data_IF_679300709843
#
_entry.id   IF_679300709843
#
_cell.length_a   1.000
_cell.length_b   1.000
_cell.length_c   1.000
_cell.angle_alpha   90.00
_cell.angle_beta   90.00
_cell.angle_gamma   90.00
#
_symmetry.space_group_name_H-M   'P 1'
#
loop_
_entity.id
_entity.type
_entity.pdbx_description
1 polymer ?
#
# COMPACT_ATOMS: atom_id res chain seq x y z
N UNK A 1 -8.86 10.39 9.41
CA UNK A 1 -8.58 9.34 8.10
C UNK A 1 -7.31 8.64 8.37
N UNK A 2 -6.49 9.59 7.42
CA UNK A 2 -5.59 9.24 6.97
C UNK A 2 -4.55 8.40 8.28
N UNK A 3 -3.89 9.53 9.24
CA UNK A 3 -3.19 8.81 10.75
C UNK A 3 -3.79 7.31 11.12
N UNK A 4 -5.23 7.34 10.77
CA UNK A 4 -6.28 5.93 11.51
C UNK A 4 -5.49 4.85 10.54
N UNK A 5 -4.84 5.20 9.40
CA UNK A 5 -4.62 4.05 8.37
C UNK A 5 -3.52 3.62 9.01
N UNK A 6 -2.27 5.00 9.12
CA UNK A 6 -1.37 4.78 9.32
C UNK A 6 -0.84 3.86 10.46
N UNK A 7 -1.60 4.59 11.94
CA UNK A 7 -1.27 4.01 13.22
C UNK A 7 -1.93 2.31 13.20
N UNK A 8 -2.95 2.54 12.48
CA UNK A 8 -3.10 1.11 12.18
C UNK A 8 -2.43 -0.05 11.99
N UNK A 9 -1.68 0.37 10.69
CA UNK A 9 -1.12 -0.41 10.06
C UNK A 9 0.52 -0.81 10.53
N UNK A 10 1.27 0.49 11.12
CA UNK A 10 2.36 0.63 11.29
C UNK A 10 2.57 0.64 13.15
N UNK A 11 1.67 1.09 13.35
CA UNK A 11 1.71 1.27 15.73
C UNK A 11 1.18 0.08 16.28
N UNK A 12 0.00 0.11 15.33
CA UNK A 12 -0.87 -0.68 16.54
C UNK A 12 -0.42 -2.45 16.03
N UNK A 13 0.06 -2.59 14.71
CA UNK A 13 0.43 -4.05 13.87
C UNK A 13 1.55 -4.31 13.23
N UNK A 14 2.13 -5.15 12.88
CA UNK A 14 3.59 -5.03 12.26
C UNK A 14 3.51 -6.57 10.81
N UNK A 15 4.96 -6.36 10.75
CA UNK A 15 5.21 -7.85 9.96
C UNK A 15 4.39 -8.96 10.13
N UNK A 16 4.45 -9.46 11.26
CA UNK A 16 3.99 -10.92 11.37
C UNK A 16 2.22 -11.41 11.51
N UNK A 17 1.56 -9.74 11.46
CA UNK A 17 0.04 -9.71 11.28
C UNK A 17 0.25 -9.44 9.85
N UNK A 18 1.02 -8.72 8.70
CA UNK A 18 0.29 -8.35 7.69
C UNK A 18 0.73 -9.50 6.40
N UNK A 19 1.76 -10.25 6.74
CA UNK A 19 2.23 -11.81 6.00
C UNK A 19 1.10 -12.67 6.04
N UNK A 20 0.30 -13.10 7.79
CA UNK A 20 -0.34 -13.79 8.15
C UNK A 20 -1.61 -14.25 7.54
N UNK A 21 -2.29 -14.94 7.50
CA UNK A 21 -3.47 -15.56 7.66
C UNK A 21 -4.38 -15.37 8.89
N UNK A 22 -4.72 -14.18 9.60
CA UNK A 22 -5.33 -14.14 10.19
C UNK A 22 -6.74 -13.56 10.31
N UNK A 23 -7.92 -14.36 10.25
CA UNK A 23 -9.43 -13.95 10.44
C UNK A 23 -9.76 -13.11 11.36
N UNK A 24 -9.38 -13.04 12.83
CA UNK A 24 -9.98 -11.80 13.82
C UNK A 24 -9.09 -10.36 13.27
N UNK A 25 -8.11 -10.38 12.60
CA UNK A 25 -6.83 -8.99 11.95
C UNK A 25 -8.00 -8.96 11.01
N UNK A 26 -8.45 -9.90 9.68
CA UNK A 26 -9.00 -9.53 8.84
C UNK A 26 -10.61 -8.74 8.91
N UNK A 27 -11.48 -9.72 9.96
CA UNK A 27 -12.43 -9.29 10.06
C UNK A 27 -12.71 -6.91 11.16
N UNK A 28 -11.33 -7.35 11.90
CA UNK A 28 -10.94 -6.28 12.22
C UNK A 28 -10.62 -4.88 11.32
N UNK A 29 -10.28 -5.43 10.01
CA UNK A 29 -9.89 -4.36 8.79
C UNK A 29 -11.32 -4.48 8.04
N UNK A 30 -12.35 -5.29 8.13
CA UNK A 30 -13.55 -5.10 7.23
C UNK A 30 -14.38 -4.12 8.86
N UNK A 31 -14.32 -4.22 10.04
CA UNK A 31 -15.66 -3.42 10.64
C UNK A 31 -14.80 -2.23 10.82
N UNK A 32 -13.19 -1.56 10.50
CA UNK A 32 -12.74 -0.41 10.60
C UNK A 32 -12.76 0.54 9.67
N UNK A 33 -12.40 -0.41 8.55
CA UNK A 33 -11.91 0.05 7.20
C UNK A 33 -12.79 -0.17 5.90
N UNK A 34 -13.55 -0.83 5.88
CA UNK A 34 -14.49 -1.62 4.49
C UNK A 34 -14.83 -0.17 3.87
N UNK A 35 -15.55 0.89 4.65
CA UNK A 35 -16.23 1.95 4.44
C UNK A 35 -15.03 2.66 3.39
N UNK A 36 -14.14 2.92 4.39
CA UNK A 36 -12.95 4.12 3.96
C UNK A 36 -12.35 3.08 2.47
N UNK A 37 -12.21 1.82 2.43
CA UNK A 37 -11.70 1.26 1.18
C UNK A 37 -12.64 1.37 0.21
N UNK A 38 -13.59 1.19 0.33
CA UNK A 38 -14.72 1.15 -0.59
C UNK A 38 -14.45 2.91 -1.49
N UNK A 39 -14.66 4.05 -0.39
CA UNK A 39 -14.29 5.47 -0.98
C UNK A 39 -13.37 5.56 -1.25
N UNK A 40 -12.38 4.61 -0.90
CA UNK A 40 -10.88 4.42 -1.91
C UNK A 40 -10.56 3.96 -3.30
N UNK A 41 -11.64 3.03 -3.20
CA UNK A 41 -12.08 2.53 -4.89
C UNK A 41 -13.16 3.36 -5.31
N UNK A 42 -13.26 4.23 -5.22
CA UNK A 42 -14.69 5.08 -6.35
C UNK A 42 -13.81 6.46 -6.15
N UNK A 43 -12.32 6.24 -5.60
CA UNK A 43 -11.55 7.61 -5.98
C UNK A 43 -11.94 8.95 -4.91
N UNK A 44 -12.84 8.42 -4.12
CA UNK A 44 -13.09 9.77 -3.46
C UNK A 44 -12.34 10.57 -2.56
N UNK A 45 -10.99 9.69 -2.10
CA UNK A 45 -10.01 10.04 -1.34
C UNK A 45 -8.64 10.78 -2.15
N UNK A 46 -9.32 11.30 -3.53
CA UNK A 46 -8.20 11.93 -4.05
C UNK A 46 -7.30 13.39 -3.60
N UNK A 47 -8.09 14.18 -2.66
CA UNK A 47 -7.02 14.91 -1.72
C UNK A 47 -6.17 14.42 -0.58
N UNK A 48 -6.24 13.31 -0.70
CA UNK A 48 -5.08 12.40 0.42
C UNK A 48 -3.70 12.17 -0.16
N UNK A 49 -3.82 12.36 -1.41
CA UNK A 49 -2.88 12.54 -2.85
C UNK A 49 -2.01 13.73 -2.39
N UNK A 50 -2.37 14.85 -1.23
CA UNK A 50 -1.50 16.28 -1.51
C UNK A 50 -0.80 15.99 -0.39
N UNK A 51 -0.27 14.75 0.15
CA UNK A 51 0.56 14.63 0.93
C UNK A 51 1.62 12.78 0.93
N UNK A 52 2.74 12.97 1.23
CA UNK A 52 3.05 11.42 1.39
C UNK A 52 2.64 10.39 1.71
N UNK A 53 2.63 10.91 3.08
CA UNK A 53 1.23 10.17 4.40
C UNK A 53 -0.06 9.46 4.01
N UNK A 54 -0.58 10.63 3.16
CA UNK A 54 -2.28 10.78 2.62
C UNK A 54 -1.61 9.45 1.12
N UNK A 55 -1.23 9.93 0.70
CA UNK A 55 -0.53 8.73 -0.47
C UNK A 55 -0.38 7.52 0.09
N UNK A 56 0.11 7.10 0.50
CA UNK A 56 0.51 5.64 1.63
C UNK A 56 -0.62 4.91 1.98
N UNK A 57 -1.28 5.49 2.65
CA UNK A 57 -2.50 4.90 3.36
C UNK A 57 -3.56 5.00 2.20
N UNK A 58 -3.67 5.81 0.88
CA UNK A 58 -4.68 5.41 0.11
C UNK A 58 -4.01 3.60 -0.57
N UNK A 59 -2.77 3.88 -0.99
CA UNK A 59 -2.26 2.84 -1.96
C UNK A 59 -2.13 1.82 -0.48
N UNK A 60 -2.12 1.69 0.53
CA UNK A 60 -2.35 0.52 2.13
C UNK A 60 -3.81 0.53 1.95
N UNK A 61 -4.53 1.05 1.29
CA UNK A 61 -6.06 0.80 1.80
C UNK A 61 -6.44 0.02 0.01
N UNK A 62 -5.82 0.18 -0.85
CA UNK A 62 -6.14 -0.34 -2.06
C UNK A 62 -5.78 -1.88 -2.34
N UNK A 63 -4.49 -1.69 -1.85
CA UNK A 63 -3.48 -2.90 -2.48
C UNK A 63 -3.61 -4.11 -1.00
N UNK A 64 -3.25 -3.73 0.16
CA UNK A 64 -3.32 -4.72 1.40
C UNK A 64 -4.34 -4.78 1.93
N UNK A 65 -5.14 -3.47 2.57
CA UNK A 65 -6.42 -4.25 2.89
C UNK A 65 -7.48 -4.62 1.99
N UNK A 66 -7.55 -4.66 0.59
CA UNK A 66 -8.10 -5.58 -0.26
C UNK A 66 -7.83 -6.82 -0.34
N UNK A 67 -6.53 -7.27 0.18
CA UNK A 67 -6.12 -8.69 0.59
C UNK A 67 -6.49 -9.37 1.47
N UNK A 68 -6.79 -8.65 2.69
CA UNK A 68 -7.33 -9.03 3.91
C UNK A 68 -8.82 -9.14 3.70
N UNK A 69 -9.38 -8.15 3.19
CA UNK A 69 -11.12 -7.45 3.17
C UNK A 69 -11.82 -8.80 2.41
N UNK A 70 -11.03 -9.31 1.11
CA UNK A 70 -12.00 -10.36 -0.17
C UNK A 70 -10.75 -11.26 -0.15
N UNK A 71 -10.06 -12.21 1.22
CA UNK A 71 -8.96 -12.88 0.54
C UNK A 71 -10.15 -14.36 0.49
N UNK A 72 -9.18 -15.19 -0.37
CA UNK A 72 -9.63 -16.38 -1.11
C UNK A 72 -10.70 -16.30 -2.35
N UNK A 73 -10.85 -14.57 -2.68
CA UNK A 73 -11.88 -14.10 -3.58
C UNK A 73 -11.17 -13.01 -4.77
N UNK A 74 -11.58 -13.11 -5.76
CA UNK A 74 -10.76 -12.28 -6.92
C UNK A 74 -10.62 -10.96 -7.20
N UNK A 75 -11.56 -10.51 -5.88
CA UNK A 75 -11.78 -8.74 -5.71
C UNK A 75 -10.41 -8.21 -4.87
N UNK A 76 -10.02 -9.52 -4.14
CA UNK A 76 -8.30 -8.91 -3.35
C UNK A 76 -7.44 -8.27 -4.85
N UNK A 77 -7.38 -8.64 -6.15
CA UNK A 77 -6.58 -8.31 -6.81
C UNK A 77 -7.78 -7.15 -7.61
N UNK A 78 -8.54 -6.74 -7.55
CA UNK A 78 -9.71 -5.89 -8.23
C UNK A 78 -8.97 -4.43 -8.36
N UNK A 79 -8.38 -3.88 -7.41
CA UNK A 79 -7.71 -2.60 -7.10
C UNK A 79 -6.26 -2.89 -7.47
N UNK A 80 -5.61 -3.69 -7.88
CA UNK A 80 -3.94 -3.65 -8.08
C UNK A 80 -3.87 -2.40 -9.03
N UNK A 81 -4.87 -2.61 -10.46
CA UNK A 81 -4.36 -1.71 -11.31
C UNK A 81 -4.36 -0.19 -10.47
N UNK A 82 -5.27 0.13 -10.02
CA UNK A 82 -5.54 1.91 -9.29
C UNK A 82 -4.09 1.79 -8.30
N UNK A 83 -3.44 0.91 -7.46
CA UNK A 83 -2.92 1.26 -6.19
C UNK A 83 -1.43 1.24 -7.12
N UNK A 84 -1.33 0.69 -8.51
CA UNK A 84 0.05 0.71 -9.08
C UNK A 84 0.63 2.24 -9.88
N UNK A 85 -1.40 2.67 -10.06
CA UNK A 85 -0.70 3.95 -10.56
C UNK A 85 -0.37 5.07 -9.88
N UNK A 86 -1.57 5.35 -8.43
CA UNK A 86 -1.22 5.79 -7.62
C UNK A 86 0.57 5.61 -6.86
N UNK A 87 0.94 4.60 -6.56
CA UNK A 87 2.57 3.99 -6.55
C UNK A 87 3.31 4.55 -7.28
N UNK A 88 3.12 4.62 -8.81
CA UNK A 88 3.39 5.15 -9.75
C UNK A 88 3.73 6.96 -9.68
N UNK A 89 2.75 7.42 -9.69
CA UNK A 89 2.74 8.58 -9.21
C UNK A 89 3.65 9.26 -7.53
N UNK A 90 3.26 8.50 -6.96
CA UNK A 90 4.31 8.44 -5.61
C UNK A 90 5.50 8.67 -5.75
N UNK A 91 5.92 7.86 -6.16
CA UNK A 91 7.27 7.71 -6.34
C UNK A 91 7.87 8.74 -7.74
N UNK A 92 7.56 8.88 -8.78
CA UNK A 92 7.82 10.31 -9.73
C UNK A 92 7.75 11.33 -8.83
N UNK A 93 6.65 11.41 -7.86
CA UNK A 93 6.82 13.14 -7.13
C UNK A 93 7.86 12.70 -5.57
N UNK A 94 8.72 11.69 -5.36
CA UNK A 94 9.78 11.42 -4.31
C UNK A 94 8.75 11.20 -3.16
N UNK A 95 7.93 11.47 -3.30
CA UNK A 95 6.73 11.32 -2.03
C UNK A 95 7.09 9.68 -1.03
N UNK A 96 7.69 8.65 -1.56
CA UNK A 96 8.11 7.36 -0.54
C UNK A 96 9.35 8.00 0.07
N UNK A 97 10.12 9.20 -0.57
CA UNK A 97 11.27 9.21 0.35
C UNK A 97 11.24 10.38 1.74
N UNK A 98 9.73 10.82 1.52
CA UNK A 98 9.58 11.40 2.48
C UNK A 98 8.73 10.62 3.76
N UNK A 99 8.59 9.54 3.89
CA UNK A 99 8.30 8.48 4.84
C UNK A 99 9.56 7.84 5.51
N UNK A 100 9.36 7.47 6.46
CA UNK A 100 10.26 6.33 7.45
C UNK A 100 10.72 5.47 6.07
N UNK A 101 11.64 4.67 6.45
CA UNK A 101 12.38 3.22 5.80
C UNK A 101 11.11 2.42 5.53
N UNK A 102 10.62 2.08 6.47
CA UNK A 102 10.30 0.77 7.28
C UNK A 102 8.96 1.00 6.42
N UNK A 103 8.02 1.97 5.90
CA UNK A 103 7.07 2.39 5.72
C UNK A 103 7.48 2.28 4.02
N UNK A 104 8.33 2.54 3.58
CA UNK A 104 8.31 2.94 1.89
C UNK A 104 8.22 1.47 1.01
N UNK A 105 8.60 -0.04 1.55
CA UNK A 105 8.04 -1.18 1.09
C UNK A 105 6.70 -1.03 0.44
N UNK A 106 5.78 -0.03 1.20
CA UNK A 106 4.46 -0.29 0.87
C UNK A 106 3.86 0.59 -0.44
N UNK A 107 4.61 1.65 -1.16
CA UNK A 107 4.97 2.32 -2.14
C UNK A 107 5.50 1.40 -3.29
N UNK A 108 6.18 0.20 -3.13
CA UNK A 108 6.46 -0.71 -4.04
C UNK A 108 5.53 -1.94 -4.37
N UNK A 109 4.95 -2.42 -3.29
CA UNK A 109 4.26 -3.39 -3.04
C UNK A 109 3.49 -3.73 -4.34
N UNK A 110 2.74 -2.28 -4.76
CA UNK A 110 2.08 -2.59 -6.38
C UNK A 110 2.64 -2.85 -7.30
N UNK A 111 3.96 -2.56 -7.63
CA UNK A 111 4.86 -2.99 -8.46
C UNK A 111 5.25 -4.62 -8.66
N UNK A 112 5.64 -5.24 -7.37
CA UNK A 112 5.44 -6.36 -6.86
C UNK A 112 4.37 -7.27 -7.56
N UNK A 113 3.34 -6.65 -7.00
CA UNK A 113 2.08 -7.43 -7.46
C UNK A 113 1.41 -7.37 -9.06
N UNK A 114 2.33 -6.24 -9.79
CA UNK A 114 1.43 -6.10 -11.23
C UNK A 114 2.11 -7.72 -11.84
N UNK A 115 1.50 -8.21 -12.60
CA UNK A 115 2.03 -9.39 -13.62
C UNK A 115 2.66 -8.59 -15.00
N UNK A 116 2.73 -7.22 -14.76
CA UNK A 116 3.41 -6.75 -16.30
C UNK A 116 4.85 -7.05 -16.22
N UNK A 117 5.36 -7.85 -16.69
CA UNK A 117 7.10 -6.87 -17.44
C UNK A 117 7.41 -5.78 -17.79
N UNK A 118 6.82 -5.05 -18.25
CA UNK A 118 7.15 -3.88 -18.29
C UNK A 118 7.24 -2.86 -17.02
N UNK A 119 6.53 -3.05 -16.00
CA UNK A 119 6.41 -2.93 -14.85
C UNK A 119 7.47 -2.75 -13.81
N UNK A 120 7.67 -4.01 -14.31
CA UNK A 120 9.00 -4.69 -13.49
C UNK A 120 10.26 -4.17 -14.21
N UNK A 121 10.21 -3.70 -15.00
CA UNK A 121 11.65 -3.62 -15.80
C UNK A 121 11.66 -1.49 -15.54
N UNK A 122 11.10 -1.40 -14.95
CA UNK A 122 10.57 0.18 -15.00
C UNK A 122 10.62 0.02 -13.34
N UNK A 123 10.22 -0.81 -12.38
CA UNK A 123 10.50 -0.73 -11.22
C UNK A 123 12.17 -1.16 -10.95
N UNK A 124 12.88 -1.61 -11.33
CA UNK A 124 14.08 -2.19 -10.91
C UNK A 124 15.17 -1.25 -10.68
N UNK A 125 15.34 0.01 -10.73
CA UNK A 125 15.77 1.19 -10.58
C UNK A 125 15.12 1.65 -9.36
N UNK A 126 13.90 0.86 -8.75
CA UNK A 126 13.05 1.81 -7.50
C UNK A 126 13.57 0.72 -6.67
N UNK A 127 14.02 -0.55 -6.85
CA UNK A 127 14.53 -1.78 -6.24
C UNK A 127 15.71 -1.40 -5.94
N UNK A 128 17.00 -1.44 -6.52
CA UNK A 128 18.01 -0.98 -6.74
C UNK A 128 18.37 -0.02 -6.21
N UNK A 129 17.70 1.31 -5.75
CA UNK A 129 17.90 2.65 -5.02
C UNK A 129 17.70 2.19 -3.81
N UNK A 130 16.91 1.42 -3.54
CA UNK A 130 15.96 0.70 -1.58
C UNK A 130 17.43 -0.28 -1.32
N UNK A 131 18.19 -1.41 -2.26
CA UNK A 131 18.87 -1.85 -1.85
C UNK A 131 20.54 -1.67 -1.24
N UNK A 132 20.78 -0.53 -2.42
CA UNK A 132 21.76 0.33 -2.09
C UNK A 132 21.64 1.19 -0.91
N UNK A 133 20.45 1.79 -0.09
CA UNK A 133 20.24 2.07 1.31
C UNK A 133 20.09 1.30 2.39
N UNK A 134 19.51 -0.01 2.14
CA UNK A 134 20.16 -0.78 3.21
C UNK A 134 21.79 -1.79 3.41
N UNK A 135 22.08 -1.04 2.46
CA UNK A 135 23.41 -1.20 2.78
C UNK A 135 24.50 -0.44 3.55
N UNK A 136 23.84 0.62 3.88
CA UNK A 136 24.45 1.98 4.39
C UNK A 136 23.87 2.05 6.34
N UNK A 137 23.24 0.89 6.51
CA UNK A 137 23.19 0.65 8.01
C UNK A 137 23.73 -0.61 8.78
#
# INVERSE_FOLDING_TARGET
MIQQVLDFWFELHGPDQWWAKDVAFDETIRTKFGTLHERAARAELDHWRATPDGRLAEIILLDQFARNLYRDDARAFAYDGMALVLAQEAVRASADQAVPLDRRVFFYMPYQHSESASVHDAAEPVFEAKRESKNLE
#
